data_IF_258088341825
#
_entry.id   IF_258088341825
#
_cell.length_a   1.000
_cell.length_b   1.000
_cell.length_c   1.000
_cell.angle_alpha   90.00
_cell.angle_beta   90.00
_cell.angle_gamma   90.00
#
_symmetry.space_group_name_H-M   'P 1'
#
loop_
_entity.id
_entity.type
_entity.pdbx_description
1 polymer ?
#
# COMPACT_ATOMS: atom_id res chain seq x y z
N UNK A 1 8.99 -11.97 12.73
CA UNK A 1 9.72 -11.67 12.04
C UNK A 1 10.87 -10.84 11.69
N UNK A 2 10.98 -10.41 12.69
CA UNK A 2 12.31 -9.39 12.64
C UNK A 2 13.70 -10.55 13.46
N UNK A 3 13.26 -10.76 14.89
CA UNK A 3 14.15 -11.87 15.11
C UNK A 3 14.50 -12.89 14.17
N UNK A 4 13.30 -13.36 12.93
CA UNK A 4 13.89 -14.36 12.18
C UNK A 4 14.64 -13.85 10.75
N UNK A 5 14.63 -12.62 10.64
CA UNK A 5 15.43 -12.05 9.87
C UNK A 5 16.59 -11.37 10.30
N UNK A 6 17.15 -10.91 11.64
CA UNK A 6 18.48 -11.17 12.03
C UNK A 6 19.24 -12.68 12.45
N UNK A 7 18.21 -13.72 12.49
CA UNK A 7 19.30 -15.35 12.81
C UNK A 7 19.17 -15.94 11.38
N UNK A 8 18.78 -15.31 10.24
CA UNK A 8 18.55 -15.90 8.64
C UNK A 8 20.15 -15.79 8.31
N UNK A 9 20.85 -14.92 8.81
CA UNK A 9 22.40 -14.90 8.09
C UNK A 9 23.13 -16.10 9.25
N UNK A 10 22.92 -16.40 10.20
CA UNK A 10 23.56 -18.03 10.98
C UNK A 10 23.00 -18.71 10.58
N UNK A 11 21.34 -19.09 10.37
CA UNK A 11 20.79 -20.02 9.42
C UNK A 11 21.67 -20.61 7.79
N UNK A 12 21.48 -19.52 7.05
CA UNK A 12 22.58 -19.49 5.45
C UNK A 12 24.11 -20.37 5.94
N UNK A 13 24.47 -19.66 7.36
CA UNK A 13 25.84 -20.33 7.32
C UNK A 13 26.20 -21.44 7.76
N UNK A 14 24.79 -21.85 8.71
CA UNK A 14 24.97 -23.10 9.78
C UNK A 14 24.68 -24.20 8.35
N UNK A 15 23.85 -23.72 7.56
CA UNK A 15 23.14 -24.49 6.03
C UNK A 15 23.94 -24.26 4.63
N UNK A 16 25.52 -24.06 5.17
CA UNK A 16 26.18 -23.56 3.54
C UNK A 16 25.70 -22.80 2.24
N UNK A 17 24.53 -22.22 2.84
CA UNK A 17 23.70 -21.46 1.48
C UNK A 17 24.63 -20.49 1.23
N UNK A 18 24.57 -19.84 0.41
CA UNK A 18 25.07 -17.96 -0.44
C UNK A 18 23.53 -17.12 0.11
N UNK A 19 24.73 -16.16 0.63
CA UNK A 19 23.90 -14.92 1.09
C UNK A 19 24.05 -13.99 -0.30
N UNK A 20 23.18 -13.24 -0.56
CA UNK A 20 23.82 -12.08 -1.30
C UNK A 20 24.63 -10.93 -0.07
N UNK A 21 25.11 -10.70 -0.21
CA UNK A 21 26.42 -9.06 0.37
C UNK A 21 25.56 -8.04 0.22
N UNK A 22 24.60 -7.78 -0.76
CA UNK A 22 24.50 -6.59 -1.74
C UNK A 22 23.00 -5.93 -0.62
N UNK A 23 23.21 -4.22 -0.60
CA UNK A 23 22.77 -3.48 0.73
C UNK A 23 23.36 -3.51 1.59
N UNK A 24 22.73 -2.03 3.07
CA UNK A 24 22.65 -2.44 4.06
C UNK A 24 22.64 -3.32 5.10
N UNK A 25 23.42 -3.70 5.87
CA UNK A 25 23.67 -4.01 7.36
C UNK A 25 22.50 -3.73 8.08
N UNK A 26 21.35 -4.81 8.23
CA UNK A 26 20.02 -3.94 8.96
C UNK A 26 20.01 -4.09 10.43
N UNK A 27 19.86 -2.71 11.10
CA UNK A 27 19.70 -2.37 12.54
C UNK A 27 18.62 -2.76 13.34
N UNK A 28 18.63 -2.97 14.36
CA UNK A 28 17.74 -3.65 15.33
C UNK A 28 16.58 -3.08 15.75
N UNK A 29 17.06 -1.67 15.71
CA UNK A 29 16.25 -0.35 16.25
C UNK A 29 15.48 0.07 15.77
N UNK A 30 15.94 0.17 13.99
CA UNK A 30 15.56 0.64 13.19
C UNK A 30 14.45 -0.17 12.10
N UNK A 31 14.58 -1.58 12.72
CA UNK A 31 13.40 -2.36 12.64
C UNK A 31 12.28 -2.52 13.62
N UNK A 32 12.75 -2.38 14.58
CA UNK A 32 11.54 -2.57 15.71
C UNK A 32 10.64 -1.58 15.71
N UNK A 33 11.30 0.04 15.76
CA UNK A 33 10.56 0.95 14.81
C UNK A 33 9.98 1.59 14.38
N UNK A 34 9.82 0.33 13.41
CA UNK A 34 9.56 0.68 11.80
C UNK A 34 9.91 1.65 10.64
N UNK A 35 10.94 1.57 11.04
CA UNK A 35 11.92 2.33 10.59
C UNK A 35 12.72 2.38 9.20
N UNK A 36 11.91 0.70 8.71
CA UNK A 36 13.06 0.29 7.68
C UNK A 36 12.76 0.73 6.20
N UNK A 37 11.43 1.35 5.98
CA UNK A 37 11.00 1.94 4.92
C UNK A 37 11.91 3.66 4.72
N UNK A 38 12.49 4.26 5.56
CA UNK A 38 12.98 5.06 5.86
C UNK A 38 14.39 5.10 5.59
N UNK A 39 15.09 4.07 6.17
CA UNK A 39 16.19 3.92 6.37
C UNK A 39 16.58 3.11 4.42
N UNK A 40 15.51 2.26 3.90
CA UNK A 40 15.66 1.73 2.68
C UNK A 40 15.51 3.30 1.96
N UNK A 41 15.06 4.36 1.88
CA UNK A 41 14.92 5.93 1.06
C UNK A 41 16.47 6.62 1.73
N UNK A 42 16.55 6.68 2.49
CA UNK A 42 18.17 7.04 3.17
C UNK A 42 18.86 6.21 2.61
N UNK A 43 19.24 5.45 2.24
CA UNK A 43 20.27 4.48 1.84
C UNK A 43 20.44 4.41 0.31
N UNK A 44 19.29 4.74 -0.07
CA UNK A 44 18.89 4.06 -1.54
C UNK A 44 19.69 3.24 -1.71
N UNK A 45 19.26 2.18 -1.22
CA UNK A 45 19.34 0.71 -1.12
C UNK A 45 18.46 -0.20 -0.28
N UNK A 46 18.11 -1.62 -0.68
CA UNK A 46 17.76 -2.23 0.45
C UNK A 46 18.60 -3.52 1.47
N UNK A 47 17.91 -4.23 2.80
CA UNK A 47 18.64 -4.34 3.45
C UNK A 47 19.03 -5.51 2.94
N UNK A 48 20.97 -5.92 2.96
CA UNK A 48 21.44 -7.72 2.45
C UNK A 48 20.67 -8.47 3.27
N UNK A 49 19.44 -8.50 3.96
CA UNK A 49 19.16 -9.76 4.42
C UNK A 49 17.49 -9.73 4.39
N UNK A 50 17.14 -11.24 3.55
CA UNK A 50 15.73 -11.72 3.84
C UNK A 50 15.24 -11.87 5.27
N UNK A 51 13.93 -11.79 5.96
CA UNK A 51 12.79 -11.30 4.55
C UNK A 51 12.93 -9.45 4.95
N UNK A 52 13.44 -8.48 5.82
CA UNK A 52 13.56 -7.60 5.41
C UNK A 52 13.46 -6.13 4.73
N UNK A 53 13.94 -6.75 2.71
CA UNK A 53 13.06 -6.17 2.00
C UNK A 53 12.27 -5.69 1.63
N UNK A 54 11.35 -6.57 2.11
CA UNK A 54 9.66 -6.59 1.76
C UNK A 54 8.92 -5.37 3.26
N UNK A 55 9.63 -5.12 4.06
CA UNK A 55 9.55 -4.81 5.38
C UNK A 55 8.82 -3.52 5.39
N UNK A 56 9.10 -2.55 4.06
CA UNK A 56 8.63 -1.10 4.12
C UNK A 56 7.13 -1.28 3.78
N UNK A 57 6.68 -2.57 3.22
CA UNK A 57 5.16 -2.11 3.11
C UNK A 57 4.53 -2.69 4.25
N UNK A 58 4.91 -3.38 5.53
CA UNK A 58 4.71 -3.33 7.06
C UNK A 58 4.89 -2.17 7.76
N UNK A 59 5.88 -1.08 7.41
CA UNK A 59 6.29 -0.04 8.08
C UNK A 59 5.24 0.72 7.33
N UNK A 60 4.88 0.88 6.77
CA UNK A 60 3.88 1.54 5.73
C UNK A 60 2.42 1.73 6.66
N UNK A 61 2.29 0.62 7.16
CA UNK A 61 0.80 -0.09 7.30
C UNK A 61 0.42 0.15 8.74
N UNK A 62 1.39 0.20 9.39
CA UNK A 62 2.06 0.47 10.51
C UNK A 62 1.69 2.07 11.10
N UNK A 63 2.87 2.89 10.12
CA UNK A 63 2.51 3.75 10.30
C UNK A 63 1.13 4.56 9.86
N UNK A 64 0.52 3.81 9.17
CA UNK A 64 -1.08 4.51 8.77
C UNK A 64 -1.82 4.20 9.64
N UNK A 65 -1.71 2.67 10.37
CA UNK A 65 -2.58 2.31 11.93
C UNK A 65 -2.79 4.01 12.78
N UNK A 66 -1.59 4.25 13.33
CA UNK A 66 -1.22 5.15 14.18
C UNK A 66 -1.93 6.43 13.34
N UNK A 67 -1.05 7.10 12.40
CA UNK A 67 -1.93 8.55 11.95
C UNK A 67 -3.53 8.12 11.40
N UNK A 68 -3.43 7.29 11.13
CA UNK A 68 -5.54 7.18 10.84
C UNK A 68 -6.08 7.01 11.89
N UNK A 69 -5.74 6.03 13.16
CA UNK A 69 -6.26 6.05 14.43
C UNK A 69 -6.39 7.18 15.25
N UNK A 70 -5.52 8.10 15.10
CA UNK A 70 -5.90 9.35 15.57
C UNK A 70 -6.61 10.21 14.75
N UNK A 71 -6.45 10.15 13.30
CA UNK A 71 -6.87 10.65 12.91
C UNK A 71 -8.69 10.71 12.99
N UNK A 72 -9.03 9.75 13.39
CA UNK A 72 -10.83 9.26 13.26
C UNK A 72 -11.01 9.53 14.94
N UNK A 73 -10.07 9.72 15.67
CA UNK A 73 -9.99 9.98 16.96
C UNK A 73 -9.72 11.92 17.39
N UNK A 74 -9.30 12.14 16.50
CA UNK A 74 -9.82 13.53 17.07
C UNK A 74 -10.53 14.28 15.59
N UNK A 75 -11.13 13.69 14.99
CA UNK A 75 -12.21 13.98 13.22
C UNK A 75 -13.64 13.67 13.86
N UNK A 76 -14.44 14.75 13.99
CA UNK A 76 -15.94 14.67 13.72
C UNK A 76 -16.34 13.83 12.71
N UNK A 77 -17.21 12.64 12.84
CA UNK A 77 -17.50 11.39 11.39
C UNK A 77 -18.09 12.77 10.11
N UNK A 78 -18.41 13.73 9.98
CA UNK A 78 -18.89 14.26 9.28
C UNK A 78 -17.55 15.10 8.44
N UNK A 79 -16.16 15.21 9.10
CA UNK A 79 -15.35 15.24 8.42
C UNK A 79 -14.32 14.38 7.75
N UNK A 80 -14.60 12.94 8.20
CA UNK A 80 -14.22 11.75 7.09
C UNK A 80 -13.65 12.12 5.89
N UNK A 81 -15.17 12.05 4.95
CA UNK A 81 -14.62 12.30 3.76
C UNK A 81 -13.82 13.02 3.12
N UNK A 82 -13.34 14.35 3.84
CA UNK A 82 -12.46 15.08 3.68
C UNK A 82 -10.98 14.40 3.88
N UNK A 83 -10.97 13.85 5.06
CA UNK A 83 -9.66 12.98 5.37
C UNK A 83 -9.55 12.45 4.06
N UNK A 84 -10.64 11.38 3.70
CA UNK A 84 -10.45 10.66 2.47
C UNK A 84 -9.60 11.66 1.00
N UNK A 85 -10.25 12.32 0.66
CA UNK A 85 -10.02 13.48 -0.01
C UNK A 85 -8.68 13.48 -0.11
N UNK A 86 -8.70 14.25 0.71
CA UNK A 86 -6.99 14.56 1.46
C UNK A 86 -5.96 14.17 1.39
N UNK A 87 -6.02 12.87 2.25
CA UNK A 87 -5.25 11.80 1.71
C UNK A 87 -5.01 11.52 0.21
N UNK A 88 -5.99 11.03 -0.81
CA UNK A 88 -5.69 10.82 -2.05
C UNK A 88 -4.66 12.17 -2.62
N UNK A 89 -5.15 13.21 -2.22
CA UNK A 89 -4.70 14.46 -2.80
C UNK A 89 -2.86 14.12 -2.24
N UNK A 90 -3.01 13.88 -1.03
CA UNK A 90 -1.68 13.84 -0.42
C UNK A 90 -0.86 12.93 -1.26
N UNK A 91 -1.27 11.81 -1.34
CA UNK A 91 -0.27 10.83 -1.58
C UNK A 91 0.00 10.56 -3.31
N UNK A 92 -0.98 11.55 -4.25
CA UNK A 92 -0.32 12.04 -5.38
C UNK A 92 0.74 12.93 -5.63
N UNK A 93 0.34 13.98 -4.72
CA UNK A 93 1.47 15.23 -4.65
C UNK A 93 2.62 14.92 -3.90
N UNK A 94 2.95 13.71 -3.15
CA UNK A 94 3.67 13.10 -2.69
C UNK A 94 4.23 12.55 -3.85
N UNK A 95 4.24 11.43 -5.00
CA UNK A 95 4.85 10.88 -5.61
C UNK A 95 5.16 11.84 -6.53
N UNK A 96 4.68 12.75 -7.09
CA UNK A 96 4.98 13.68 -8.08
C UNK A 96 6.61 13.97 -7.08
N UNK A 97 6.20 14.75 -5.93
CA UNK A 97 7.37 15.00 -5.03
C UNK A 97 8.33 14.03 -5.39
N UNK A 98 8.64 12.88 -4.83
CA UNK A 98 9.20 11.43 -4.59
C UNK A 98 9.83 11.70 -6.11
N UNK A 99 9.17 11.72 -6.84
CA UNK A 99 9.52 11.46 -8.57
C UNK A 99 10.78 12.23 -8.76
N UNK A 100 10.41 13.38 -8.81
CA UNK A 100 10.95 14.14 -9.18
C UNK A 100 12.31 14.97 -8.50
N UNK A 101 12.74 14.09 -7.09
CA UNK A 101 14.04 14.02 -6.56
C UNK A 101 14.33 12.60 -6.70
N UNK A 102 13.91 11.63 -7.54
CA UNK A 102 14.46 10.38 -8.00
C UNK A 102 14.24 9.63 -6.29
N UNK A 103 13.46 9.68 -5.49
CA UNK A 103 13.10 9.41 -4.55
C UNK A 103 12.35 7.68 -4.71
N UNK A 104 12.67 6.69 -4.42
CA UNK A 104 11.50 5.34 -4.13
C UNK A 104 10.12 5.41 -3.15
N UNK A 105 9.13 4.82 -3.86
CA UNK A 105 7.76 5.68 -3.91
C UNK A 105 7.19 4.18 -2.21
N UNK A 106 8.58 4.29 -1.26
CA UNK A 106 8.28 3.37 0.31
C UNK A 106 7.74 4.26 1.47
N UNK A 107 7.08 5.47 0.86
CA UNK A 107 6.94 6.05 2.45
C UNK A 107 5.44 6.05 2.48
N UNK A 108 5.22 6.97 3.47
CA UNK A 108 3.41 6.60 4.14
C UNK A 108 2.93 7.59 3.46
N UNK A 109 2.97 8.66 2.91
CA UNK A 109 2.53 9.24 2.08
C UNK A 109 2.17 9.26 0.91
N UNK A 110 3.14 8.61 -0.14
CA UNK A 110 3.27 8.16 -1.24
C UNK A 110 2.22 7.27 -1.49
N UNK A 111 2.02 6.57 -0.27
CA UNK A 111 0.84 5.20 -0.19
C UNK A 111 -0.27 5.45 0.46
N UNK A 112 -0.83 7.03 1.10
CA UNK A 112 -1.73 7.05 1.87
C UNK A 112 -3.17 6.89 1.14
N UNK A 113 -2.97 7.34 0.00
CA UNK A 113 -4.85 6.35 -0.79
C UNK A 113 -4.98 5.11 -0.81
N UNK A 114 -4.07 4.08 -0.83
CA UNK A 114 -4.41 2.98 -0.88
C UNK A 114 -5.29 2.65 0.36
N UNK A 115 -5.06 2.99 1.88
CA UNK A 115 -5.63 2.98 2.68
C UNK A 115 -7.48 3.77 2.69
N UNK A 116 -6.87 4.91 2.26
CA UNK A 116 -8.19 5.73 1.79
C UNK A 116 -8.99 5.17 1.40
N UNK A 117 -8.74 4.50 -0.26
CA UNK A 117 -9.40 3.72 -1.08
C UNK A 117 -10.39 2.69 -0.02
N UNK A 118 -9.66 2.01 0.85
CA UNK A 118 -10.46 0.72 1.21
C UNK A 118 -11.35 1.76 2.53
N UNK A 119 -11.18 2.82 2.92
CA UNK A 119 -12.31 3.26 3.61
C UNK A 119 -13.50 4.13 2.99
N UNK A 120 -13.37 4.16 1.74
CA UNK A 120 -14.72 4.78 0.49
C UNK A 120 -15.87 3.77 1.26
N UNK A 121 -16.10 2.49 0.85
CA UNK A 121 -16.65 1.31 0.67
C UNK A 121 -17.11 1.26 2.70
N UNK A 122 -16.05 1.45 3.47
CA UNK A 122 -16.58 1.48 4.63
C UNK A 122 -17.32 2.48 5.19
N UNK A 123 -17.38 3.83 4.80
CA UNK A 123 -18.15 5.35 5.17
C UNK A 123 -19.48 4.63 4.27
N UNK A 124 -19.76 4.33 3.09
CA UNK A 124 -20.56 3.91 2.38
C UNK A 124 -21.68 2.91 3.48
N UNK A 125 -20.93 1.77 4.11
CA UNK A 125 -21.60 0.92 4.41
C UNK A 125 -22.05 1.43 5.74
N UNK A 126 -21.26 2.07 6.81
CA UNK A 126 -21.81 3.05 7.47
C UNK A 126 -23.33 3.76 7.40
N UNK A 127 -23.23 4.18 6.12
CA UNK A 127 -24.44 5.15 5.86
C UNK A 127 -25.41 4.97 5.00
N UNK A 128 -25.38 3.50 4.45
CA UNK A 128 -25.88 3.23 3.54
C UNK A 128 -26.42 1.85 3.31
N UNK A 129 -26.29 1.02 4.35
CA UNK A 129 -25.88 -0.43 4.46
C UNK A 129 -26.65 -1.33 3.30
N UNK A 130 -28.25 -1.15 3.75
CA UNK A 130 -29.13 -1.57 2.91
C UNK A 130 -29.14 -1.11 1.60
N UNK A 131 -29.20 -0.13 1.35
CA UNK A 131 -29.18 0.27 -0.07
C UNK A 131 -27.95 0.11 -0.99
N UNK A 132 -26.58 -0.31 -0.51
CA UNK A 132 -25.61 -0.70 -0.97
C UNK A 132 -25.42 -1.86 -1.10
N UNK A 133 -25.88 -3.10 -0.15
CA UNK A 133 -26.24 -4.54 -0.30
C UNK A 133 -26.80 -4.82 -1.12
N UNK A 134 -28.27 -4.19 -1.57
CA UNK A 134 -29.49 -3.92 -2.58
C UNK A 134 -28.39 -4.21 -3.92
N UNK A 135 -27.83 -2.76 -4.26
CA UNK A 135 -27.03 -2.19 -5.85
C UNK A 135 -25.90 -3.67 -5.69
N UNK A 136 -25.50 -3.98 -4.38
CA UNK A 136 -24.24 -5.38 -4.63
C UNK A 136 -25.02 -6.71 -5.23
N UNK A 137 -26.16 -6.96 -5.06
CA UNK A 137 -27.31 -7.98 -5.18
C UNK A 137 -27.68 -7.91 -6.45
N UNK A 138 -27.98 -6.76 -6.92
CA UNK A 138 -28.44 -6.17 -8.53
C UNK A 138 -26.91 -6.36 -9.37
N UNK A 139 -25.82 -6.40 -9.28
CA UNK A 139 -24.82 -6.64 -10.26
C UNK A 139 -25.30 -8.28 -10.72
N UNK A 140 -25.09 -8.42 -11.85
CA UNK A 140 -25.13 -9.89 -12.29
C UNK A 140 -24.14 -10.32 -12.00
N UNK A 141 -24.00 -11.83 -12.12
CA UNK A 141 -23.09 -12.60 -11.74
C UNK A 141 -21.84 -12.54 -12.96
N UNK A 142 -21.96 -12.52 -13.91
CA UNK A 142 -21.42 -12.30 -15.18
C UNK A 142 -19.87 -11.21 -15.12
N UNK A 143 -20.82 -9.76 -14.64
CA UNK A 143 -19.78 -8.50 -14.61
C UNK A 143 -18.88 -8.75 -13.45
N UNK A 144 -19.17 -9.63 -12.37
CA UNK A 144 -18.46 -10.30 -11.22
C UNK A 144 -17.56 -10.85 -12.01
N UNK A 145 -17.68 -11.65 -12.38
CA UNK A 145 -16.51 -12.48 -13.12
C UNK A 145 -15.79 -11.66 -14.22
N UNK A 146 -16.05 -10.88 -15.48
CA UNK A 146 -15.34 -10.41 -15.92
C UNK A 146 -14.64 -9.36 -15.04
N UNK A 147 -15.10 -8.45 -14.06
CA UNK A 147 -13.86 -7.94 -13.62
C UNK A 147 -12.88 -8.40 -12.78
N UNK A 148 -13.08 -9.62 -11.92
CA UNK A 148 -11.94 -10.79 -11.47
C UNK A 148 -11.16 -11.17 -12.48
N UNK A 149 -11.43 -11.66 -14.00
CA UNK A 149 -10.80 -11.82 -15.05
C UNK A 149 -10.00 -10.60 -15.64
N UNK A 150 -10.62 -9.22 -15.70
CA UNK A 150 -9.73 -8.25 -16.03
C UNK A 150 -8.28 -7.87 -14.92
N UNK A 151 -8.82 -7.99 -13.46
CA UNK A 151 -8.16 -7.67 -12.25
C UNK A 151 -6.92 -9.38 -12.83
N UNK A 152 -7.22 -10.14 -13.10
CA UNK A 152 -6.08 -11.02 -13.02
C UNK A 152 -4.58 -10.94 -14.35
N UNK A 153 -6.20 -10.69 -15.73
CA UNK A 153 -5.25 -9.97 -16.60
C UNK A 153 -4.50 -9.23 -16.04
N UNK A 154 -5.08 -8.22 -15.93
CA UNK A 154 -4.11 -7.03 -15.53
C UNK A 154 -2.60 -7.08 -14.76
N UNK A 155 -2.78 -8.00 -13.40
CA UNK A 155 -1.99 -8.61 -12.86
C UNK A 155 -1.03 -9.36 -13.44
N UNK A 156 -1.25 -10.08 -14.23
CA UNK A 156 -0.55 -11.14 -14.57
C UNK A 156 0.06 -10.23 -16.50
N UNK A 157 -0.22 -9.92 -16.69
CA UNK A 157 0.33 -9.00 -18.22
C UNK A 157 1.46 -7.63 -17.55
N UNK A 158 0.98 -7.14 -16.69
CA UNK A 158 1.68 -5.42 -15.90
C UNK A 158 3.03 -6.21 -15.55
N UNK A 159 4.12 -7.77 -15.71
CA UNK A 159 5.01 -7.40 -15.10
C UNK A 159 5.95 -7.28 -16.60
N UNK A 160 5.56 -7.09 -17.40
CA UNK A 160 6.21 -6.67 -18.87
C UNK A 160 5.82 -6.01 -19.74
N UNK A 161 5.51 -4.63 -18.87
CA UNK A 161 5.13 -2.96 -19.18
C UNK A 161 6.06 -2.24 -18.38
N UNK A 162 7.52 -1.33 -18.83
CA UNK A 162 8.20 -0.64 -18.43
C UNK A 162 6.81 0.83 -18.72
N UNK A 163 6.50 1.22 -17.43
CA UNK A 163 5.40 2.31 -17.19
C UNK A 163 4.50 2.79 -15.90
N UNK A 164 5.30 3.74 -15.79
CA UNK A 164 4.97 4.63 -14.42
C UNK A 164 3.38 5.07 -14.37
N UNK A 165 3.13 5.07 -15.46
CA UNK A 165 1.47 4.92 -15.83
C UNK A 165 0.54 3.99 -14.99
N UNK A 166 1.16 2.83 -14.97
CA UNK A 166 0.45 2.16 -13.79
C UNK A 166 -0.18 2.50 -12.63
N UNK A 167 0.41 3.63 -11.97
CA UNK A 167 -0.09 3.85 -10.46
C UNK A 167 -1.82 4.45 -11.03
N UNK A 168 -1.51 5.66 -11.98
CA UNK A 168 -2.56 6.54 -12.61
C UNK A 168 -3.63 5.81 -12.97
N UNK A 169 -3.61 4.78 -13.78
CA UNK A 169 -4.46 3.93 -14.66
C UNK A 169 -5.00 2.87 -13.54
N UNK A 170 -4.54 2.25 -12.51
CA UNK A 170 -4.87 0.77 -11.32
C UNK A 170 -5.71 2.37 -10.86
N UNK A 171 -5.48 2.90 -10.18
CA UNK A 171 -6.43 3.96 -9.45
C UNK A 171 -7.81 4.50 -10.15
N UNK A 172 -7.22 5.04 -11.69
CA UNK A 172 -8.68 5.22 -12.51
C UNK A 172 -9.48 4.21 -12.20
N UNK A 173 -9.04 2.78 -12.40
CA UNK A 173 -10.17 2.08 -13.11
C UNK A 173 -10.55 1.76 -11.95
N UNK A 174 -10.20 1.53 -10.39
CA UNK A 174 -10.84 1.24 -9.57
C UNK A 174 -11.71 2.58 -9.19
N UNK A 175 -11.24 3.65 -9.07
CA UNK A 175 -12.24 4.89 -8.89
C UNK A 175 -13.63 4.59 -10.35
N UNK A 176 -13.13 4.35 -11.94
CA UNK A 176 -14.33 4.39 -12.72
C UNK A 176 -15.30 3.33 -12.23
N UNK A 177 -14.63 1.80 -11.72
CA UNK A 177 -15.57 0.96 -10.92
C UNK A 177 -16.20 0.71 -9.67
N UNK A 178 -15.80 1.49 -9.06
CA UNK A 178 -16.22 2.67 -7.80
C UNK A 178 -17.69 3.34 -8.04
N UNK A 179 -17.22 4.09 -8.91
CA UNK A 179 -18.15 5.77 -9.68
C UNK A 179 -19.33 5.03 -10.08
N UNK A 180 -19.09 3.39 -11.03
CA UNK A 180 -20.93 3.58 -12.13
C UNK A 180 -21.36 2.05 -10.84
N UNK A 181 -20.28 1.38 -9.73
CA UNK A 181 -21.15 1.34 -8.71
C UNK A 181 -22.31 1.70 -8.11
N UNK A 182 -21.58 3.18 -7.84
CA UNK A 182 -21.92 3.93 -6.90
C UNK A 182 -23.13 5.24 -7.52
N UNK A 183 -23.30 5.45 -9.09
CA UNK A 183 -24.36 6.19 -9.78
C UNK A 183 -25.34 4.88 -9.69
#
# INVERSE_FOLDING_TARGET
>A
MIVFAFLTPKILELLNLSSSSEGYVPNWWVSIFFMENYKMIFSDSFPNTSPLRVMWSLCVEEHFYIIWGLSIYFLKRKNVPFLIIGAILLANISRILFFTNGLPFLDLLTNFDYFAFGAIPALLLVNSEEKLLNKIKEIPLRLKYIALALSITYITLSPTSILHIRFLLTQLFMESFFARLFS
#
